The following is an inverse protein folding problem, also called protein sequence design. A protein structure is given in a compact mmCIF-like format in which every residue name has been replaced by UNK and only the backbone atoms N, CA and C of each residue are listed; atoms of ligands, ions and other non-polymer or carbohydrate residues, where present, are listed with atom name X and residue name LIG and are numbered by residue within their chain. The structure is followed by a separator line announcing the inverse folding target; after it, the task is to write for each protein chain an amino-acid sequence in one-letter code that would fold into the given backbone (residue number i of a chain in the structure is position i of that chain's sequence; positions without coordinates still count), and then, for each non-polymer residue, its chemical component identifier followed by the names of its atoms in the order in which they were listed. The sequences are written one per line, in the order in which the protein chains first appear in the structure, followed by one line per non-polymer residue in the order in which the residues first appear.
data_IF_450012229855
#
_entry.id   IF_450012229855
#
_cell.length_a   1.000
_cell.length_b   1.000
_cell.length_c   1.000
_cell.angle_alpha   90.00
_cell.angle_beta   90.00
_cell.angle_gamma   90.00
#
_symmetry.space_group_name_H-M   'P 1'
#
loop_
_entity.id
_entity.type
_entity.pdbx_description
1 polymer ?
#
# COMPACT_ATOMS: atom_id res chain seq x y z
N UNK A 1 4.63 -10.41 13.78
CA UNK A 1 4.65 -10.99 12.55
C UNK A 1 3.46 -10.78 11.39
N UNK A 2 3.20 -10.81 10.09
CA UNK A 2 2.80 -10.24 9.21
C UNK A 2 2.13 -11.47 8.85
N UNK A 3 0.79 -11.22 8.09
CA UNK A 3 -0.39 -12.08 7.71
C UNK A 3 0.16 -13.02 6.36
N UNK A 4 -0.51 -14.15 6.26
CA UNK A 4 -0.49 -15.04 4.88
C UNK A 4 -0.38 -14.16 3.65
N UNK A 5 -0.53 -12.93 3.66
CA UNK A 5 -0.88 -12.21 2.24
C UNK A 5 0.23 -12.06 2.20
N UNK A 6 0.78 -11.20 3.06
CA UNK A 6 1.97 -9.89 3.53
C UNK A 6 3.10 -10.90 2.72
N UNK A 7 3.18 -11.96 3.58
CA UNK A 7 4.36 -12.90 2.89
C UNK A 7 4.09 -13.56 1.91
N UNK A 8 3.45 -13.40 1.52
CA UNK A 8 2.87 -13.92 -0.02
C UNK A 8 3.55 -13.06 -1.12
N UNK A 9 3.21 -11.56 -0.82
CA UNK A 9 3.44 -10.67 -1.31
C UNK A 9 5.28 -10.25 -1.38
N UNK A 10 5.27 -10.61 -0.16
CA UNK A 10 7.03 -10.29 0.31
C UNK A 10 7.70 -10.89 -0.71
N UNK A 11 7.79 -12.63 -0.82
CA UNK A 11 8.47 -13.36 -1.34
C UNK A 11 7.80 -12.84 -3.17
N UNK A 12 6.64 -12.57 -3.55
CA UNK A 12 6.80 -12.03 -4.78
C UNK A 12 8.27 -10.96 -5.24
N UNK A 13 8.05 -9.94 -4.21
CA UNK A 13 8.85 -8.94 -4.71
C UNK A 13 10.11 -9.86 -4.34
N UNK A 14 10.92 -10.67 -3.69
CA UNK A 14 11.89 -11.32 -4.03
C UNK A 14 12.18 -12.12 -4.98
N UNK A 15 11.20 -12.41 -5.69
CA UNK A 15 11.27 -13.32 -6.62
C UNK A 15 10.98 -12.77 -7.94
N UNK A 16 10.60 -11.29 -8.03
CA UNK A 16 10.22 -10.10 -9.15
C UNK A 16 11.55 -9.66 -9.56
N UNK A 17 11.66 -9.86 -10.90
CA UNK A 17 13.10 -9.50 -11.58
C UNK A 17 12.76 -7.82 -11.81
N UNK A 18 11.77 -7.32 -12.34
CA UNK A 18 10.99 -5.84 -12.16
C UNK A 18 11.23 -5.05 -10.79
N UNK A 19 11.07 -5.64 -9.35
CA UNK A 19 11.27 -4.95 -8.29
C UNK A 19 12.56 -4.55 -7.90
N UNK A 20 12.60 -3.17 -7.89
CA UNK A 20 14.09 -2.67 -7.64
C UNK A 20 14.60 -3.03 -6.24
N UNK A 21 13.41 -2.20 -5.45
CA UNK A 21 13.36 -2.14 -4.23
C UNK A 21 12.20 -2.28 -3.58
N UNK A 22 11.94 -2.61 -2.47
CA UNK A 22 10.62 -2.49 -1.31
C UNK A 22 10.87 -2.52 0.02
N UNK A 23 10.45 -2.24 0.65
CA UNK A 23 10.54 -2.17 2.07
C UNK A 23 8.80 -2.17 2.82
N UNK A 24 8.99 -2.54 4.12
CA UNK A 24 7.19 -2.72 4.78
C UNK A 24 7.36 -1.50 5.65
N UNK A 25 6.37 -1.11 5.74
CA UNK A 25 5.78 0.30 6.92
C UNK A 25 6.90 1.04 7.23
N UNK A 26 7.46 1.65 6.48
CA UNK A 26 8.68 2.29 6.11
C UNK A 26 8.04 3.78 5.82
N UNK A 27 7.48 4.20 5.30
CA UNK A 27 6.29 6.03 5.31
C UNK A 27 4.94 5.41 6.13
N UNK A 28 4.94 6.95 6.41
CA UNK A 28 3.74 7.10 7.13
C UNK A 28 2.82 8.51 6.80
N UNK A 29 1.32 7.87 7.14
CA UNK A 29 0.23 9.18 6.22
C UNK A 29 0.09 9.12 7.41
N UNK A 30 -0.33 10.80 7.50
CA UNK A 30 -1.29 11.57 8.75
C UNK A 30 -2.80 11.19 8.11
N UNK A 31 -3.26 11.32 8.81
CA UNK A 31 -5.23 11.17 8.60
C UNK A 31 -6.00 11.59 9.68
N UNK A 32 -7.06 12.02 9.91
CA UNK A 32 -7.81 12.13 10.41
C UNK A 32 -8.83 10.70 10.50
N UNK A 33 -8.90 10.29 11.97
CA UNK A 33 -9.72 8.86 12.02
C UNK A 33 -11.53 9.62 12.17
N UNK A 34 -11.97 8.72 11.57
CA UNK A 34 -13.55 9.44 12.04
C UNK A 34 -13.86 8.29 13.20
N UNK A 35 -13.09 7.73 13.86
CA UNK A 35 -13.62 7.07 15.08
C UNK A 35 -13.62 8.41 16.35
N UNK A 36 -12.57 9.16 16.12
CA UNK A 36 -12.08 10.10 17.23
C UNK A 36 -11.85 11.32 16.61
N UNK A 37 -12.45 11.36 15.33
CA UNK A 37 -11.77 13.05 14.80
C UNK A 37 -10.47 13.50 15.04
N UNK A 38 -9.14 12.57 15.46
CA UNK A 38 -7.93 13.14 15.65
C UNK A 38 -6.89 12.26 14.66
N UNK A 39 -5.91 13.01 14.70
CA UNK A 39 -5.08 12.74 13.75
C UNK A 39 -4.52 11.68 14.02
N UNK A 40 -4.17 10.75 13.14
CA UNK A 40 -3.05 9.16 13.22
C UNK A 40 -2.42 9.59 12.32
N UNK A 41 -1.31 8.45 12.42
CA UNK A 41 -0.62 7.59 11.18
C UNK A 41 -0.80 6.50 10.79
N UNK A 42 -0.78 6.17 9.40
CA UNK A 42 -1.62 5.10 8.23
C UNK A 42 -0.10 4.93 8.05
N UNK A 43 -0.09 4.09 8.37
CA UNK A 43 1.46 2.94 7.52
C UNK A 43 0.66 2.16 6.61
N UNK A 44 1.33 2.73 5.37
CA UNK A 44 0.65 1.42 4.00
C UNK A 44 1.93 0.05 4.45
N UNK A 45 1.48 -0.58 3.76
CA UNK A 45 2.14 -2.49 4.25
C UNK A 45 3.22 -2.19 3.86
N UNK A 46 3.53 -1.46 1.99
CA UNK A 46 4.74 -1.76 1.42
C UNK A 46 4.96 -0.72 0.79
N UNK A 47 6.43 -0.42 0.86
CA UNK A 47 6.57 0.35 -0.23
C UNK A 47 7.19 0.03 -1.40
N UNK A 48 7.01 0.29 -2.66
CA UNK A 48 7.55 -0.57 -3.78
C UNK A 48 8.14 0.19 -5.33
N UNK A 49 9.24 -0.13 -5.14
CA UNK A 49 10.19 0.67 -6.51
C UNK A 49 10.58 -0.28 -7.55
N UNK A 50 9.69 -0.29 -8.85
CA UNK A 50 10.32 -1.51 -10.08
C UNK A 50 10.07 -0.35 -11.26
N UNK A 51 10.39 -1.40 -12.08
CA UNK A 51 10.44 -1.03 -13.10
C UNK A 51 8.54 -1.36 -14.37
N UNK A 52 8.44 -0.84 -14.71
CA UNK A 52 7.05 -0.72 -15.88
C UNK A 52 7.35 -1.75 -16.80
N UNK A 53 6.25 -1.83 -17.49
CA UNK A 53 6.37 -2.61 -19.25
C UNK A 53 7.33 -1.82 -19.94
N UNK A 54 7.28 -0.48 -19.87
CA UNK A 54 7.72 0.49 -20.60
C UNK A 54 9.14 0.91 -19.72
N UNK A 55 9.87 -0.05 -19.19
CA UNK A 55 10.90 0.34 -19.05
C UNK A 55 11.29 1.12 -18.27
N UNK A 56 10.21 2.16 -17.64
CA UNK A 56 10.06 3.45 -16.45
C UNK A 56 9.95 2.77 -15.11
N UNK A 57 10.62 4.09 -13.82
CA UNK A 57 10.32 3.20 -12.75
C UNK A 57 9.58 3.98 -12.31
N UNK A 58 8.62 2.77 -11.32
CA UNK A 58 7.21 3.43 -10.48
C UNK A 58 7.54 3.13 -9.43
N UNK A 59 7.15 4.01 -8.75
CA UNK A 59 7.23 3.91 -6.81
C UNK A 59 5.76 3.78 -6.28
N UNK A 60 5.40 2.78 -5.73
CA UNK A 60 3.93 2.11 -5.36
C UNK A 60 3.75 2.39 -3.47
N UNK A 61 2.93 2.84 -3.62
CA UNK A 61 2.46 1.94 -2.04
C UNK A 61 1.70 1.34 -1.85
N UNK A 62 1.45 0.09 -1.44
CA UNK A 62 0.62 -0.67 -1.48
C UNK A 62 0.03 -1.25 0.17
N UNK A 63 -1.27 -1.34 -0.09
CA UNK A 63 -2.10 -1.97 0.84
C UNK A 63 -2.62 -3.29 0.28
N UNK A 64 -2.70 -4.40 1.92
CA UNK A 64 -3.15 -6.25 1.68
C UNK A 64 -4.42 -6.03 2.52
N UNK A 65 -5.39 -6.21 1.99
CA UNK A 65 -6.84 -6.24 2.81
C UNK A 65 -7.60 -7.03 2.15
N UNK A 66 -8.61 -7.55 2.86
CA UNK A 66 -9.36 -8.79 2.07
C UNK A 66 -10.83 -7.65 1.93
N UNK A 67 -10.93 -7.98 0.60
CA UNK A 67 -12.22 -6.71 -0.04
C UNK A 67 -13.06 -6.73 0.73
N UNK A 68 -13.61 -7.56 1.83
CA UNK A 68 -14.96 -7.05 2.79
C UNK A 68 -14.60 -5.85 3.97
N UNK A 69 -13.19 -5.54 3.80
CA UNK A 69 -12.93 -4.24 4.42
C UNK A 69 -12.86 -3.60 4.02
N UNK A 70 -12.93 -3.17 2.66
CA UNK A 70 -12.63 -2.23 2.00
C UNK A 70 -13.98 -0.80 2.22
N UNK A 71 -14.55 -1.40 2.48
CA UNK A 71 -15.76 -0.55 2.90
C UNK A 71 -16.10 0.46 4.29
N UNK A 72 -14.93 -0.15 5.20
CA UNK A 72 -14.39 0.12 6.48
C UNK A 72 -14.57 1.84 6.57
N UNK A 73 -15.02 2.65 7.22
CA UNK A 73 -14.64 4.40 6.89
C UNK A 73 -13.17 4.55 7.81
N UNK A 74 -12.62 3.86 8.62
CA UNK A 74 -11.56 4.14 8.72
C UNK A 74 -10.62 3.47 7.80
N UNK A 75 -10.67 2.69 7.15
CA UNK A 75 -10.28 1.99 5.39
C UNK A 75 -10.18 3.39 4.38
N UNK A 76 -11.60 3.95 4.49
CA UNK A 76 -11.67 4.74 3.51
C UNK A 76 -10.60 5.94 4.04
N UNK A 77 -10.88 6.51 5.36
CA UNK A 77 -10.03 7.53 5.73
C UNK A 77 -8.59 7.89 5.53
N UNK A 78 -8.11 6.58 5.78
CA UNK A 78 -6.71 6.13 5.49
C UNK A 78 -6.35 6.12 4.03
N UNK A 79 -6.88 5.06 3.05
CA UNK A 79 -7.14 5.77 1.73
C UNK A 79 -7.09 6.67 1.20
N UNK A 80 -7.75 7.76 1.40
CA UNK A 80 -8.28 8.76 0.65
C UNK A 80 -6.92 9.87 0.97
N UNK A 81 -6.30 9.40 2.59
CA UNK A 81 -5.27 10.74 2.90
C UNK A 81 -3.69 9.76 1.82
N UNK A 82 -3.97 8.91 1.28
CA UNK A 82 -2.64 7.96 1.09
C UNK A 82 -2.85 8.16 -0.38
N UNK A 83 -3.92 8.37 -1.02
CA UNK A 83 -3.89 8.49 -2.74
C UNK A 83 -3.73 10.11 -2.54
N UNK A 84 -4.13 10.49 -1.83
CA UNK A 84 -3.72 12.53 -1.96
C UNK A 84 -2.32 12.55 -2.15
N UNK A 85 -1.41 11.66 -0.90
CA UNK A 85 0.02 11.87 -0.82
C UNK A 85 0.62 11.49 -2.00
N UNK A 86 0.10 10.15 -2.82
CA UNK A 86 0.75 9.28 -3.96
C UNK A 86 0.55 10.36 -5.01
N UNK A 87 -0.60 10.88 -5.11
CA UNK A 87 -0.92 12.06 -6.06
C UNK A 87 0.16 13.47 -6.26
N UNK A 88 0.39 13.95 -4.93
CA UNK A 88 1.17 14.89 -4.39
C UNK A 88 3.05 14.81 -5.04
N UNK A 89 2.69 12.95 -4.90
CA UNK A 89 4.72 13.04 -4.75
C UNK A 89 4.40 12.17 -6.24
N UNK A 90 3.88 12.20 -6.96
CA UNK A 90 3.97 11.22 -8.47
C UNK A 90 4.29 9.80 -8.37
N UNK A 91 3.50 9.25 -7.27
CA UNK A 91 3.54 7.61 -6.81
C UNK A 91 1.96 6.99 -7.10
N UNK A 92 2.09 5.71 -6.81
CA UNK A 92 0.81 5.08 -7.25
C UNK A 92 0.57 4.68 -5.98
N UNK A 93 -1.17 4.43 -5.47
CA UNK A 93 -1.42 3.67 -4.37
C UNK A 93 -2.40 2.99 -5.03
N UNK A 94 -2.13 1.26 -4.54
CA UNK A 94 -2.72 0.09 -4.89
C UNK A 94 -3.26 -0.67 -3.59
N UNK A 95 -4.43 -0.69 -3.29
CA UNK A 95 -4.93 -1.86 -2.44
C UNK A 95 -5.46 -3.21 -3.25
N UNK A 96 -4.51 -4.34 -2.50
CA UNK A 96 -4.18 -5.63 -3.25
C UNK A 96 -5.18 -6.68 -2.01
N UNK A 97 -5.95 -7.19 -3.14
CA UNK A 97 -7.03 -7.83 -2.36
C UNK A 97 -6.74 -9.75 -2.56
N UNK A 98 -7.22 -10.71 -1.87
CA UNK A 98 -7.58 -11.91 -2.19
C UNK A 98 -7.74 -12.05 -3.80
N UNK A 99 -8.18 -11.22 -4.57
CA UNK A 99 -8.34 -11.34 -5.89
C UNK A 99 -7.19 -11.36 -7.12
N UNK A 100 -6.64 -10.09 -6.16
CA UNK A 100 -4.59 -9.92 -7.20
C UNK A 100 -3.47 -11.22 -6.45
N UNK A 101 -4.06 -11.66 -5.32
CA UNK A 101 -2.86 -12.58 -4.48
C UNK A 101 -3.22 -13.81 -4.80
N UNK A 102 -4.28 -14.25 -5.28
CA UNK A 102 -4.64 -15.72 -5.18
C UNK A 102 -5.21 -15.73 -6.73
#
# INVERSE_FOLDING_TARGET
YRSMWERRFMIYCDRSNNIIEWDSESIHIPYISPKDDRWHNYYPDFYVKYNDKNDQIIIALIEIKPSFQKKWDVNIAKWKACQKHCDEQNMDFKVLTERELF
#
